data_IF_700740759076
#
_entry.id   IF_700740759076
#
_cell.length_a   1.000
_cell.length_b   1.000
_cell.length_c   1.000
_cell.angle_alpha   90.00
_cell.angle_beta   90.00
_cell.angle_gamma   90.00
#
_symmetry.space_group_name_H-M   'P 1'
#
loop_
_entity.id
_entity.type
_entity.pdbx_description
1 polymer ?
#
# COMPACT_ATOMS: atom_id res chain seq x y z
N UNK A 1 -7.47 -2.26 20.16
CA UNK A 1 -8.29 -1.25 19.87
C UNK A 1 -8.40 -0.42 18.86
N UNK A 2 -9.37 -0.23 17.76
CA UNK A 2 -9.91 -0.39 16.40
C UNK A 2 -9.30 1.43 16.44
N UNK A 3 -8.62 1.44 15.44
CA UNK A 3 -7.89 2.85 15.08
C UNK A 3 -8.57 2.96 13.76
N UNK A 4 -9.29 4.36 13.69
CA UNK A 4 -10.10 5.24 13.09
C UNK A 4 -9.26 5.47 11.36
N UNK A 5 -9.74 4.97 10.52
CA UNK A 5 -9.10 5.29 8.78
C UNK A 5 -8.90 7.21 8.76
N UNK A 6 -9.32 7.78 9.20
CA UNK A 6 -9.00 9.73 9.09
C UNK A 6 -7.44 9.86 9.62
N UNK A 7 -6.86 10.38 8.75
CA UNK A 7 -5.71 10.87 9.77
C UNK A 7 -4.68 9.97 8.86
N UNK A 8 -5.00 8.78 8.07
CA UNK A 8 -3.86 7.69 7.14
C UNK A 8 -3.31 8.21 6.23
N UNK A 9 -2.59 8.24 6.07
CA UNK A 9 -1.01 8.69 4.98
C UNK A 9 -0.45 8.02 4.39
N UNK A 10 -0.49 8.04 2.95
CA UNK A 10 0.27 7.37 2.21
C UNK A 10 1.58 8.20 1.71
N UNK A 11 2.93 7.20 1.89
CA UNK A 11 3.97 7.78 1.40
C UNK A 11 4.63 6.79 -0.19
N UNK A 12 4.98 7.25 -1.37
CA UNK A 12 5.89 6.27 -1.88
C UNK A 12 7.31 6.71 -1.83
N UNK A 13 8.45 5.62 -1.97
CA UNK A 13 9.84 5.96 -2.26
C UNK A 13 10.11 6.20 -4.19
N UNK A 14 10.05 7.39 -4.35
CA UNK A 14 10.64 7.93 -5.35
C UNK A 14 11.59 8.29 -5.95
N UNK A 15 12.80 7.91 -6.77
CA UNK A 15 14.19 8.00 -6.92
C UNK A 15 14.76 8.63 -5.94
N UNK A 16 14.67 7.60 -4.67
CA UNK A 16 15.62 7.58 -3.86
C UNK A 16 14.88 8.58 -2.65
N UNK A 17 13.79 9.25 -2.54
CA UNK A 17 13.62 9.87 -1.90
C UNK A 17 12.04 9.87 -1.03
N UNK A 18 11.71 9.98 -0.47
CA UNK A 18 9.99 9.70 0.25
C UNK A 18 9.38 10.78 -0.03
N UNK A 19 8.11 10.40 -0.63
CA UNK A 19 6.95 11.28 -1.24
C UNK A 19 5.79 11.58 -0.85
N UNK A 20 5.04 12.46 -0.15
CA UNK A 20 4.25 12.05 0.52
C UNK A 20 2.68 12.24 -0.35
N UNK A 21 2.10 11.61 -0.50
CA UNK A 21 0.95 11.86 -1.55
C UNK A 21 -0.52 12.02 -0.45
N UNK A 22 -0.35 13.72 -1.12
CA UNK A 22 -1.72 14.59 -0.79
C UNK A 22 -2.91 13.80 -1.04
N UNK A 23 -3.71 14.46 -0.84
CA UNK A 23 -5.55 14.73 -1.60
C UNK A 23 -5.85 13.02 -1.17
N UNK A 24 -5.54 11.90 -0.52
CA UNK A 24 -6.06 10.94 -0.74
C UNK A 24 -7.30 10.77 -0.34
N UNK A 25 -8.84 9.81 -0.61
CA UNK A 25 -9.91 10.06 0.25
C UNK A 25 -10.27 8.51 0.09
N UNK A 26 -9.22 7.51 -0.04
CA UNK A 26 -9.46 6.23 0.10
C UNK A 26 -8.42 5.65 -0.50
N UNK A 27 -8.09 4.26 0.42
CA UNK A 27 -6.95 3.31 0.17
C UNK A 27 -6.92 2.03 0.47
N UNK A 28 -6.70 1.42 -0.64
CA UNK A 28 -7.24 -0.38 -0.29
C UNK A 28 -5.80 -0.79 -0.77
N UNK A 29 -5.18 -1.08 -0.48
CA UNK A 29 -3.95 -2.50 -0.43
C UNK A 29 -4.34 -3.42 -1.33
N UNK A 30 -4.96 -3.68 -1.21
CA UNK A 30 -5.54 -5.09 -1.88
C UNK A 30 -5.02 -6.22 -0.67
N UNK A 31 -5.14 -7.17 -1.45
CA UNK A 31 -5.11 -8.93 -0.65
C UNK A 31 -3.73 -9.60 -1.14
N UNK A 32 -3.56 -10.46 -0.60
CA UNK A 32 -2.66 -11.53 -1.45
C UNK A 32 -2.89 -13.21 -1.10
N UNK A 33 -4.26 -13.51 -1.93
CA UNK A 33 -4.45 -15.12 -1.79
C UNK A 33 -4.09 -15.85 -2.01
N UNK A 34 -3.93 -17.24 -1.37
CA UNK A 34 -3.25 -18.28 -1.22
C UNK A 34 -3.95 -19.19 -2.14
N UNK A 35 -3.23 -19.52 -2.88
CA UNK A 35 -3.84 -21.25 -3.92
C UNK A 35 -3.46 -22.20 -2.77
N UNK A 36 -4.78 -23.36 -3.39
CA UNK A 36 -4.83 -24.17 -2.69
C UNK A 36 -4.20 -25.46 -3.45
N UNK A 37 -3.04 -26.29 -2.62
CA UNK A 37 -2.49 -27.51 -3.09
C UNK A 37 -3.83 -28.10 -2.51
N UNK A 38 -4.19 -29.04 -3.26
CA UNK A 38 -4.58 -30.60 -3.06
C UNK A 38 -3.60 -31.49 -2.06
N UNK A 39 -3.77 -32.21 -0.69
CA UNK A 39 -2.99 -33.25 -0.12
C UNK A 39 -3.87 -34.32 0.04
N UNK A 40 -4.81 -34.10 -0.74
CA UNK A 40 -5.85 -35.72 -0.23
C UNK A 40 -5.33 -37.23 -0.80
N UNK A 41 -4.92 -37.68 0.11
CA UNK A 41 -4.51 -39.14 -0.30
C UNK A 41 -5.55 -40.66 -0.38
N UNK A 42 -5.35 -41.31 -0.69
CA UNK A 42 -6.24 -42.67 -0.85
C UNK A 42 -7.17 -43.14 0.66
N UNK A 43 -6.41 -42.45 1.67
CA UNK A 43 -6.76 -42.91 3.04
C UNK A 43 -7.51 -41.83 3.82
N UNK A 44 -7.66 -40.77 3.13
CA UNK A 44 -8.65 -39.28 3.36
C UNK A 44 -9.91 -40.03 2.73
N UNK A 45 -10.70 -40.60 3.19
CA UNK A 45 -12.21 -41.65 3.10
C UNK A 45 -13.14 -40.19 3.50
N UNK A 46 -13.17 -39.16 4.50
CA UNK A 46 -14.30 -37.95 4.44
C UNK A 46 -14.16 -36.96 3.74
N UNK A 47 -12.93 -36.21 3.97
CA UNK A 47 -13.12 -34.95 3.70
C UNK A 47 -12.16 -34.60 2.28
N UNK A 48 -11.36 -34.14 1.85
CA UNK A 48 -10.09 -33.44 1.22
C UNK A 48 -9.44 -32.66 2.02
N UNK A 49 -8.03 -32.61 2.00
CA UNK A 49 -7.07 -32.00 2.58
C UNK A 49 -5.95 -30.98 1.79
N UNK A 50 -5.75 -30.28 2.04
CA UNK A 50 -5.21 -28.68 1.47
C UNK A 50 -4.69 -28.08 1.90
N UNK A 51 -3.02 -27.99 1.18
CA UNK A 51 -2.02 -26.92 2.01
C UNK A 51 -2.09 -25.56 1.41
N UNK A 52 -1.43 -24.61 1.55
CA UNK A 52 -1.44 -23.12 1.16
C UNK A 52 -0.51 -23.26 0.55
N UNK A 53 -0.96 -22.90 -1.06
CA UNK A 53 0.17 -22.74 -1.88
C UNK A 53 0.72 -21.35 -2.13
N UNK A 54 1.56 -21.04 -2.79
CA UNK A 54 1.71 -19.55 -3.26
C UNK A 54 0.63 -18.30 -3.53
N UNK A 55 1.04 -17.08 -2.62
CA UNK A 55 0.54 -16.43 -2.97
C UNK A 55 0.56 -15.47 -4.00
N UNK A 56 -0.68 -15.00 -4.42
CA UNK A 56 -1.05 -13.95 -5.99
C UNK A 56 -0.99 -12.54 -5.14
N UNK A 57 -0.47 -11.58 -5.71
CA UNK A 57 -0.66 -10.01 -5.20
C UNK A 57 -1.59 -9.61 -6.13
N UNK A 58 -2.55 -8.77 -5.49
CA UNK A 58 -4.04 -8.32 -6.08
C UNK A 58 -3.24 -6.87 -6.14
N UNK A 59 -4.39 -6.17 -6.87
CA UNK A 59 -3.72 -4.81 -7.07
C UNK A 59 -4.09 -3.73 -6.31
N UNK A 60 -3.80 -2.84 -5.49
CA UNK A 60 -3.97 -1.67 -4.83
C UNK A 60 -4.70 -0.59 -5.42
N UNK A 61 -5.23 0.37 -4.77
CA UNK A 61 -6.42 0.96 -5.29
C UNK A 61 -6.22 2.18 -4.18
N UNK A 62 -5.75 3.39 -4.91
CA UNK A 62 -5.66 4.06 -4.20
C UNK A 62 -6.70 5.72 -5.25
N UNK A 63 -7.81 6.15 -4.11
CA UNK A 63 -8.53 7.27 -4.78
C UNK A 63 -7.97 8.67 -4.01
N UNK A 64 -7.42 9.44 -5.26
CA UNK A 64 -7.06 10.73 -5.04
C UNK A 64 -7.98 11.96 -5.49
N UNK A 65 -8.34 13.29 -5.16
CA UNK A 65 -8.26 14.23 -5.59
C UNK A 65 -7.18 14.79 -6.27
N UNK A 66 -7.93 14.56 -7.97
CA UNK A 66 -6.00 15.22 -8.66
C UNK A 66 -6.02 16.65 -8.63
N UNK A 67 -4.84 17.32 -8.51
CA UNK A 67 -4.33 18.39 -8.28
C UNK A 67 -3.08 18.34 -9.09
N UNK A 68 -3.31 19.21 -10.26
CA UNK A 68 -2.39 19.22 -11.14
C UNK A 68 -1.07 20.14 -11.07
N UNK A 69 -1.08 21.07 -9.30
CA UNK A 69 0.11 21.44 -8.91
C UNK A 69 0.62 20.80 -7.99
N UNK A 70 -0.31 19.26 -7.69
CA UNK A 70 0.76 18.65 -6.64
C UNK A 70 2.02 17.60 -6.98
N UNK A 71 3.31 17.60 -7.28
CA UNK A 71 4.59 17.05 -7.64
C UNK A 71 3.99 15.50 -7.60
N UNK A 72 3.41 15.12 -6.20
CA UNK A 72 3.12 13.35 -6.42
C UNK A 72 1.92 13.11 -7.16
N UNK A 73 1.33 14.00 -7.27
CA UNK A 73 0.06 13.71 -8.52
C UNK A 73 0.81 13.50 -9.83
N UNK A 74 1.32 14.43 -10.26
CA UNK A 74 2.19 14.21 -11.39
C UNK A 74 3.31 13.43 -11.55
N UNK A 75 3.54 13.51 -10.71
CA UNK A 75 4.72 12.03 -10.65
C UNK A 75 3.67 10.32 -11.15
N UNK A 76 2.73 10.14 -10.10
CA UNK A 76 1.75 8.98 -10.37
C UNK A 76 1.52 8.97 -11.84
N UNK A 77 0.84 10.29 -12.26
CA UNK A 77 0.32 10.09 -13.89
C UNK A 77 1.71 9.59 -14.44
N UNK A 78 2.70 10.15 -14.80
CA UNK A 78 3.89 9.81 -15.12
C UNK A 78 4.69 8.17 -15.21
N UNK A 79 4.35 8.06 -13.77
CA UNK A 79 4.76 6.79 -13.60
C UNK A 79 3.58 5.46 -14.45
N UNK A 80 2.22 5.93 -14.21
CA UNK A 80 1.12 5.21 -14.92
C UNK A 80 1.41 5.20 -16.49
N UNK A 81 2.27 6.38 -16.85
CA UNK A 81 2.11 5.97 -18.62
C UNK A 81 3.49 5.36 -19.08
N UNK A 82 4.65 5.52 -17.82
CA UNK A 82 6.02 4.96 -17.89
C UNK A 82 5.97 3.32 -18.91
N UNK A 83 6.87 3.62 -19.95
CA UNK A 83 7.15 2.10 -20.46
C UNK A 83 8.25 1.12 -19.88
N UNK A 84 8.68 1.87 -18.15
CA UNK A 84 9.58 0.76 -17.38
C UNK A 84 8.71 -0.29 -17.07
N UNK A 85 9.65 -1.16 -15.85
CA UNK A 85 9.30 -1.56 -14.84
C UNK A 85 9.68 -1.54 -13.88
N UNK A 86 9.30 0.40 -13.47
CA UNK A 86 9.45 0.67 -12.58
C UNK A 86 8.73 0.52 -11.03
N UNK A 87 9.27 -0.76 -10.50
CA UNK A 87 8.92 -1.04 -9.16
C UNK A 87 9.10 0.20 -8.00
N UNK A 88 8.02 0.50 -7.19
CA UNK A 88 8.19 1.42 -6.70
C UNK A 88 7.66 1.14 -5.01
N UNK A 89 8.30 1.15 -3.71
CA UNK A 89 7.91 0.89 -2.54
C UNK A 89 6.79 2.22 -2.31
N UNK A 90 5.47 1.60 -1.70
CA UNK A 90 4.63 2.51 -0.90
C UNK A 90 4.64 2.26 0.41
N UNK A 91 4.23 3.24 1.51
CA UNK A 91 4.23 3.30 2.48
C UNK A 91 2.87 3.80 3.04
N UNK A 92 2.18 3.27 4.07
CA UNK A 92 0.79 3.48 4.70
C UNK A 92 0.93 3.83 5.89
N UNK A 93 0.52 4.62 6.20
CA UNK A 93 1.22 5.11 7.92
C UNK A 93 -0.01 5.62 8.53
N UNK A 94 -0.81 4.35 9.36
CA UNK A 94 -1.87 4.83 9.99
C UNK A 94 -1.80 6.12 10.85
N UNK A 95 -3.46 6.21 11.14
CA UNK A 95 -3.61 7.05 11.97
C UNK A 95 -3.35 7.47 13.63
N UNK A 96 -2.63 6.05 14.17
CA UNK A 96 -2.17 6.27 15.67
C UNK A 96 -0.74 6.51 16.29
N UNK A 97 -0.60 7.20 14.87
CA UNK A 97 0.56 8.45 14.70
C UNK A 97 0.80 9.35 13.79
N UNK A 98 1.72 10.11 13.43
CA UNK A 98 2.13 11.49 12.85
C UNK A 98 3.22 11.44 12.11
N UNK A 99 3.96 10.98 12.74
CA UNK A 99 5.56 10.83 12.07
C UNK A 99 5.59 10.18 10.63
N UNK A 100 6.47 10.98 10.04
CA UNK A 100 6.67 10.40 8.35
C UNK A 100 7.66 9.68 8.58
N UNK A 101 7.81 8.60 7.31
CA UNK A 101 9.16 7.90 7.23
C UNK A 101 10.18 8.89 6.95
N UNK A 102 11.36 8.45 7.17
CA UNK A 102 12.65 8.86 6.96
C UNK A 102 13.60 8.13 5.72
N UNK A 103 14.35 8.39 4.85
CA UNK A 103 15.53 7.93 3.99
C UNK A 103 16.88 8.55 4.26
N UNK A 104 17.47 7.47 4.65
CA UNK A 104 19.11 7.68 5.01
C UNK A 104 19.93 7.10 3.88
N UNK A 105 20.57 7.12 3.05
CA UNK A 105 21.41 6.13 2.36
C UNK A 105 20.64 5.25 1.58
N UNK A 106 19.79 5.61 0.98
CA UNK A 106 18.62 4.69 -0.17
C UNK A 106 17.77 3.68 1.22
N UNK A 107 18.06 3.53 2.35
CA UNK A 107 17.65 2.88 3.19
C UNK A 107 16.13 3.90 3.97
N UNK A 108 14.78 2.96 4.09
CA UNK A 108 14.32 3.57 4.76
C UNK A 108 13.64 3.45 6.17
N UNK A 109 13.64 3.99 6.87
CA UNK A 109 13.26 3.80 8.16
C UNK A 109 11.86 4.25 8.77
N UNK A 110 10.90 3.09 9.29
CA UNK A 110 10.00 3.65 9.63
C UNK A 110 9.64 3.77 11.11
N UNK A 111 9.29 5.12 11.55
CA UNK A 111 9.35 5.07 13.12
C UNK A 111 8.49 4.58 13.51
N UNK A 112 8.79 3.41 14.47
CA UNK A 112 8.09 2.57 15.43
C UNK A 112 7.10 3.22 16.42
N UNK A 113 6.98 4.57 16.02
CA UNK A 113 5.52 4.93 17.17
C UNK A 113 4.36 5.51 16.55
N UNK A 114 4.38 4.55 15.10
CA UNK A 114 3.54 4.49 13.93
C UNK A 114 3.35 3.03 13.61
N UNK A 115 2.00 2.82 13.44
CA UNK A 115 1.49 1.18 12.22
C UNK A 115 1.63 1.80 11.15
N UNK A 116 2.60 0.99 10.66
CA UNK A 116 3.05 0.99 8.95
C UNK A 116 2.64 -0.28 8.26
N UNK A 117 1.78 -0.13 6.94
CA UNK A 117 1.82 -1.16 6.08
C UNK A 117 2.59 -0.90 4.62
N UNK A 118 3.67 -1.56 4.38
CA UNK A 118 4.39 -1.55 2.96
C UNK A 118 4.13 -2.74 2.47
N UNK A 119 4.54 -2.26 1.37
CA UNK A 119 4.47 -3.15 -0.16
C UNK A 119 5.02 -2.29 -1.70
N UNK A 120 5.43 -3.35 -2.41
CA UNK A 120 6.37 -2.93 -3.58
C UNK A 120 5.58 -3.21 -5.07
N UNK A 121 5.27 -2.25 -5.50
CA UNK A 121 4.33 -2.57 -6.92
C UNK A 121 4.37 -1.06 -7.86
N UNK A 122 4.07 -1.23 -9.16
CA UNK A 122 4.08 -0.66 -10.28
C UNK A 122 2.75 0.19 -10.25
N UNK A 123 3.00 1.32 -10.99
CA UNK A 123 1.45 2.01 -11.31
C UNK A 123 1.35 2.02 -12.45
N UNK A 124 -0.30 0.97 -12.29
CA UNK A 124 -0.63 0.52 -13.57
C UNK A 124 -1.51 1.51 -14.73
N UNK A 125 -2.25 2.32 -13.68
CA UNK A 125 -3.23 3.32 -14.23
C UNK A 125 -3.57 4.41 -13.47
N UNK A 126 -3.53 5.43 -14.43
CA UNK A 126 -4.27 6.42 -13.79
C UNK A 126 -5.35 7.40 -14.84
N UNK A 127 -6.38 7.18 -14.24
CA UNK A 127 -8.04 7.64 -14.82
C UNK A 127 -7.94 8.69 -14.71
N UNK A 128 -8.47 9.94 -15.19
CA UNK A 128 -9.19 10.75 -14.25
C UNK A 128 -10.66 10.84 -14.66
N UNK A 129 -11.37 11.42 -13.61
CA UNK A 129 -12.91 11.44 -13.74
C UNK A 129 -13.27 13.11 -13.51
N UNK A 130 -14.17 13.56 -14.50
CA UNK A 130 -15.00 14.98 -14.05
C UNK A 130 -16.11 14.63 -14.34
N UNK A 131 -17.35 15.04 -13.44
CA UNK A 131 -18.58 15.35 -12.64
C UNK A 131 -18.65 16.29 -12.30
N UNK A 132 -19.78 16.58 -12.68
CA UNK A 132 -20.79 18.00 -12.19
C UNK A 132 -20.46 17.86 -10.74
N UNK A 133 -20.46 19.25 -10.49
CA UNK A 133 -20.47 19.21 -8.75
C UNK A 133 -19.56 18.44 -8.09
N UNK A 134 -18.44 18.20 -8.31
CA UNK A 134 -17.10 17.71 -7.64
C UNK A 134 -16.19 17.80 -8.34
N UNK A 135 -14.94 17.28 -7.15
CA UNK A 135 -13.54 17.63 -8.05
C UNK A 135 -13.03 16.42 -8.80
N UNK A 136 -12.05 17.01 -9.71
CA UNK A 136 -11.55 15.71 -10.44
C UNK A 136 -10.87 14.53 -9.53
N UNK A 137 -10.80 13.79 -9.59
CA UNK A 137 -10.63 12.87 -8.95
C UNK A 137 -10.10 11.46 -10.01
N UNK A 138 -9.62 10.74 -9.12
CA UNK A 138 -8.44 9.61 -9.66
C UNK A 138 -8.14 8.36 -8.96
N UNK A 139 -8.82 7.72 -9.20
CA UNK A 139 -8.66 5.95 -8.67
C UNK A 139 -7.07 5.54 -9.31
N UNK A 140 -5.88 5.64 -8.97
CA UNK A 140 -5.16 4.88 -9.01
C UNK A 140 -4.78 3.97 -8.94
N UNK A 141 -4.63 3.04 -9.74
CA UNK A 141 -4.43 1.35 -9.57
C UNK A 141 -3.07 1.16 -9.75
N UNK A 142 -2.43 0.81 -8.78
CA UNK A 142 -0.83 0.23 -8.19
C UNK A 142 -1.28 -1.68 -8.58
N UNK A 143 -0.37 -2.01 -9.03
CA UNK A 143 -0.28 -4.04 -9.50
C UNK A 143 0.96 -4.18 -8.10
N UNK A 144 0.44 -4.80 -7.30
CA UNK A 144 1.10 -4.97 -6.03
C UNK A 144 2.12 -6.44 -6.68
N UNK A 145 3.61 -5.84 -6.06
CA UNK A 145 4.73 -7.13 -6.79
C UNK A 145 5.05 -7.72 -5.45
N UNK A 146 4.99 -9.04 -4.68
CA UNK A 146 5.49 -9.74 -3.49
C UNK A 146 4.25 -9.66 -2.74
N UNK A 147 4.87 -9.76 -1.87
CA UNK A 147 4.26 -9.74 -0.29
C UNK A 147 4.15 -8.34 0.33
N UNK A 148 3.12 -7.63 1.13
CA UNK A 148 3.14 -6.44 1.76
C UNK A 148 3.43 -7.20 3.22
N UNK A 149 3.60 -6.10 3.97
CA UNK A 149 4.29 -6.41 5.60
C UNK A 149 3.48 -5.00 6.57
N UNK A 150 2.56 -5.85 6.98
CA UNK A 150 2.06 -5.06 8.14
C UNK A 150 2.81 -5.41 9.55
N UNK A 151 3.33 -3.66 9.65
CA UNK A 151 3.62 -3.21 11.05
C UNK A 151 3.44 -2.62 12.21
N UNK A 152 3.09 -3.38 12.97
CA UNK A 152 2.27 -2.81 13.96
C UNK A 152 2.90 -1.47 15.19
N UNK A 153 2.75 -0.43 15.51
CA UNK A 153 3.22 0.30 16.37
C UNK A 153 3.19 -0.38 17.66
N UNK A 154 5.10 -0.29 18.08
CA UNK A 154 5.62 -0.50 19.38
C UNK A 154 5.18 0.27 20.25
N UNK A 155 4.51 -0.91 20.97
CA UNK A 155 3.82 0.43 22.75
C UNK A 155 5.50 1.00 23.04
N UNK A 156 4.85 2.29 23.87
CA UNK A 156 5.80 2.91 24.25
C UNK A 156 6.74 1.61 25.50
N UNK A 157 7.44 1.07 25.44
CA UNK A 157 8.14 0.51 26.62
C UNK A 157 7.92 1.44 27.60
N UNK A 158 6.99 1.25 28.44
CA UNK A 158 6.09 1.55 29.64
C UNK A 158 7.24 1.23 30.57
N UNK A 159 8.11 1.98 30.78
CA UNK A 159 9.02 1.87 31.97
C UNK A 159 8.41 1.34 33.18
N UNK A 160 8.33 0.07 33.16
CA UNK A 160 7.68 -0.71 33.83
C UNK A 160 8.74 -0.53 35.16
N UNK A 161 7.74 -0.54 36.36
CA UNK A 161 8.06 -0.57 37.46
C UNK A 161 7.77 -1.89 37.99
#
# INVERSE_FOLDING_TARGET
>A
MSVLAQGTQVFMLAAGAIVRIPGATAFNPGGNPRDQVEETDLEDTTSRRYKKGLGTPGSASLTVNADPQEPAHVQLYEMANSKGEDKVKFFVGWSDGTEPPTVATQTVSLPTTRTWFEFEGYVSDFPMDFATNSLVSSQVTIQRSGDGKWTPKTPASGGGE
#
